data_IF_125306595779
#
_entry.id   IF_125306595779
#
_cell.length_a   1.000
_cell.length_b   1.000
_cell.length_c   1.000
_cell.angle_alpha   90.00
_cell.angle_beta   90.00
_cell.angle_gamma   90.00
#
_symmetry.space_group_name_H-M   'P 1'
#
loop_
_entity.id
_entity.type
_entity.pdbx_description
1 polymer ?
#
# COMPACT_ATOMS: atom_id res chain seq x y z
N UNK A 1 -3.24 5.83 -16.62
CA UNK A 1 -4.21 4.54 -17.84
C UNK A 1 -5.13 4.31 -16.90
N UNK A 2 -4.89 3.87 -15.46
CA UNK A 2 -6.44 2.77 -14.52
C UNK A 2 -7.12 3.85 -14.73
N UNK A 3 -6.97 5.09 -14.40
CA UNK A 3 -7.92 5.69 -14.03
C UNK A 3 -8.75 6.25 -14.90
N UNK A 4 -8.31 6.46 -16.63
CA UNK A 4 -8.93 6.88 -17.97
C UNK A 4 -9.59 5.81 -17.94
N UNK A 5 -9.08 4.46 -17.77
CA UNK A 5 -9.88 2.91 -18.37
C UNK A 5 -11.21 2.96 -17.42
N UNK A 6 -10.90 3.32 -15.82
CA UNK A 6 -12.27 3.30 -15.40
C UNK A 6 -13.21 4.01 -15.16
N UNK A 7 -12.56 5.41 -15.21
CA UNK A 7 -14.00 6.70 -16.07
C UNK A 7 -14.39 6.46 -17.37
N UNK A 8 -13.71 5.94 -18.22
CA UNK A 8 -14.10 5.65 -19.74
C UNK A 8 -15.22 4.03 -19.74
N UNK A 9 -15.23 3.36 -18.98
CA UNK A 9 -15.92 2.45 -18.20
C UNK A 9 -17.09 2.58 -17.87
N UNK A 10 -17.11 4.38 -17.27
CA UNK A 10 -18.20 4.22 -15.94
C UNK A 10 -18.16 3.36 -14.82
N UNK A 11 -16.81 2.90 -14.33
CA UNK A 11 -16.78 1.89 -13.47
C UNK A 11 -15.90 3.19 -12.27
N UNK A 12 -16.09 2.41 -10.98
CA UNK A 12 -15.14 2.63 -9.73
C UNK A 12 -13.84 1.71 -10.11
N UNK A 13 -12.71 2.08 -9.59
CA UNK A 13 -11.74 1.09 -9.61
C UNK A 13 -10.83 1.10 -8.35
N UNK A 14 -9.84 0.38 -8.16
CA UNK A 14 -8.96 0.15 -6.87
C UNK A 14 -7.97 0.19 -7.07
N UNK A 15 -6.58 0.82 -7.09
CA UNK A 15 -5.70 0.68 -6.85
C UNK A 15 -4.49 0.42 -5.86
N UNK A 16 -3.95 -1.19 -5.82
CA UNK A 16 -3.24 -1.47 -4.78
C UNK A 16 -1.79 -1.04 -5.70
N UNK A 17 -0.67 -0.55 -4.20
CA UNK A 17 0.49 -0.19 -4.41
C UNK A 17 1.22 -0.76 -3.55
N UNK A 18 1.50 -2.34 -3.57
CA UNK A 18 2.55 -2.50 -2.29
C UNK A 18 4.02 -2.87 -3.33
N UNK A 19 4.60 -1.29 -3.06
CA UNK A 19 5.79 -0.61 -3.24
C UNK A 19 5.99 0.28 -2.62
N UNK A 20 7.01 0.62 -2.23
CA UNK A 20 7.53 2.01 -1.55
C UNK A 20 8.97 2.36 -2.16
N UNK A 21 9.63 3.62 -1.57
CA UNK A 21 11.00 4.27 -1.95
C UNK A 21 11.02 5.34 -0.99
N UNK A 22 12.13 6.26 -0.82
CA UNK A 22 12.21 7.76 -0.09
C UNK A 22 11.54 8.73 -0.66
N UNK A 23 10.75 9.64 0.28
CA UNK A 23 9.82 10.61 -0.15
C UNK A 23 9.95 11.18 -1.91
N UNK A 24 8.99 11.10 -2.91
CA UNK A 24 8.83 11.74 -3.89
C UNK A 24 7.79 12.21 -4.32
N UNK A 25 7.78 13.50 -4.70
CA UNK A 25 6.52 14.45 -4.60
C UNK A 25 5.75 14.00 -5.62
N UNK A 26 6.35 13.70 -7.38
CA UNK A 26 6.02 13.35 -8.30
C UNK A 26 4.92 11.97 -8.02
N UNK A 27 5.42 10.93 -7.36
CA UNK A 27 5.14 9.91 -6.52
C UNK A 27 3.79 10.16 -6.26
N UNK A 28 3.92 11.08 -5.09
CA UNK A 28 3.16 11.35 -4.63
C UNK A 28 1.53 11.84 -5.10
N UNK A 29 2.47 13.22 -5.81
CA UNK A 29 0.93 13.94 -6.84
C UNK A 29 0.41 13.27 -7.67
N UNK A 30 1.05 11.83 -8.39
CA UNK A 30 0.09 10.66 -9.55
C UNK A 30 -0.91 9.97 -8.38
N UNK A 31 -0.69 9.43 -6.89
CA UNK A 31 -1.55 8.84 -6.20
C UNK A 31 -2.18 9.65 -5.59
N UNK A 32 -2.43 11.17 -5.60
CA UNK A 32 -3.04 12.10 -4.89
C UNK A 32 -4.30 12.30 -5.71
N UNK A 33 -3.88 12.56 -7.56
CA UNK A 33 -4.58 12.75 -8.86
C UNK A 33 -5.48 11.53 -9.21
N UNK A 34 -5.13 9.94 -9.01
CA UNK A 34 -5.64 9.09 -9.31
C UNK A 34 -6.81 8.97 -7.48
N UNK A 35 -6.93 9.65 -7.05
CA UNK A 35 -7.73 9.42 -5.89
C UNK A 35 -8.63 10.36 -6.06
N UNK A 36 -8.43 11.68 -6.44
CA UNK A 36 -9.32 13.04 -6.72
C UNK A 36 -10.03 12.93 -7.64
N UNK A 37 -9.74 11.87 -8.96
CA UNK A 37 -10.59 11.26 -9.53
C UNK A 37 -10.89 10.12 -9.47
N UNK A 38 -11.52 9.57 -8.05
CA UNK A 38 -12.85 9.21 -7.96
C UNK A 38 -12.21 7.33 -7.74
N UNK A 39 -10.49 7.08 -7.56
CA UNK A 39 -9.93 6.00 -7.37
C UNK A 39 -9.85 5.15 -6.04
N UNK A 40 -10.26 4.27 -5.24
CA UNK A 40 -9.51 4.10 -4.33
C UNK A 40 -8.36 3.71 -4.74
N UNK A 41 -7.25 4.19 -3.59
CA UNK A 41 -6.26 4.11 -3.95
C UNK A 41 -5.67 3.68 -2.49
N UNK A 42 -4.90 2.33 -2.61
CA UNK A 42 -4.22 2.14 -1.30
C UNK A 42 -3.12 1.66 -1.04
N UNK A 43 -1.85 1.64 -0.73
CA UNK A 43 -0.58 1.87 -0.47
C UNK A 43 0.04 1.29 0.62
N UNK A 44 1.28 0.85 0.36
CA UNK A 44 1.99 0.25 1.56
C UNK A 44 2.72 1.00 2.41
N UNK A 45 2.53 1.17 3.64
CA UNK A 45 3.50 2.17 4.67
C UNK A 45 4.96 1.97 4.39
N UNK A 46 5.39 0.81 4.21
CA UNK A 46 7.26 0.13 3.62
C UNK A 46 7.46 -0.48 4.97
N UNK A 47 8.17 -1.34 4.45
CA UNK A 47 8.92 -2.42 5.47
C UNK A 47 10.09 -1.71 6.10
N UNK A 48 10.47 -0.85 6.62
CA UNK A 48 12.18 -0.07 6.76
C UNK A 48 12.00 0.66 8.41
N UNK A 49 11.24 0.28 9.35
CA UNK A 49 10.33 0.49 11.02
C UNK A 49 10.95 2.22 10.96
N UNK A 50 10.36 2.82 9.85
CA UNK A 50 10.65 4.25 10.31
C UNK A 50 9.43 4.94 9.84
N UNK A 51 9.42 6.50 10.10
CA UNK A 51 8.21 6.96 9.71
C UNK A 51 8.09 6.84 8.03
N UNK A 52 6.54 6.35 8.05
CA UNK A 52 5.76 6.19 6.77
C UNK A 52 5.83 8.01 6.31
N UNK A 53 5.91 9.10 7.32
CA UNK A 53 5.93 10.22 6.34
C UNK A 53 7.14 10.53 5.23
N UNK A 54 7.93 9.54 5.16
CA UNK A 54 9.73 9.83 4.56
C UNK A 54 9.71 8.84 3.50
N UNK A 55 8.58 7.91 3.12
CA UNK A 55 8.18 7.40 2.12
C UNK A 55 7.24 7.76 1.35
N UNK A 56 7.51 7.66 0.11
CA UNK A 56 6.64 7.41 -1.17
C UNK A 56 5.84 5.98 -2.08
N UNK A 57 4.94 6.16 -1.89
CA UNK A 57 3.86 7.16 -1.79
C UNK A 57 2.62 6.85 -0.93
N UNK A 58 3.13 6.28 0.22
CA UNK A 58 3.00 6.25 1.82
C UNK A 58 2.93 7.46 2.01
N UNK A 59 3.68 8.96 2.19
CA UNK A 59 3.55 9.85 2.58
C UNK A 59 2.70 10.97 2.18
N UNK A 60 1.70 10.55 1.42
CA UNK A 60 0.52 11.70 0.14
C UNK A 60 -0.88 10.79 1.29
N UNK A 61 -0.66 10.90 2.96
CA UNK A 61 -1.77 10.01 3.60
C UNK A 61 -2.62 11.03 3.52
N UNK A 62 -4.18 10.85 3.82
CA UNK A 62 -5.03 11.55 4.08
C UNK A 62 -6.03 11.51 2.39
N UNK A 63 -5.36 11.37 1.28
CA UNK A 63 -5.75 11.12 -0.03
C UNK A 63 -5.57 9.80 -0.40
N UNK A 64 -4.81 8.75 0.33
CA UNK A 64 -4.70 7.50 0.36
C UNK A 64 -4.81 6.92 1.21
N UNK A 65 -5.15 5.71 1.33
CA UNK A 65 -5.49 4.30 2.61
C UNK A 65 -3.71 3.73 2.24
N UNK A 66 -2.94 4.32 3.57
CA UNK A 66 -1.56 3.91 3.69
C UNK A 66 -1.89 2.89 5.07
N UNK A 67 -1.22 1.32 4.60
CA UNK A 67 -1.40 0.05 5.52
C UNK A 67 -0.25 -0.09 6.14
N UNK A 68 -0.04 -0.12 7.25
CA UNK A 68 0.72 -0.50 8.01
C UNK A 68 0.39 -2.20 8.50
N UNK A 69 2.17 -3.08 8.18
CA UNK A 69 1.82 -4.13 8.94
C UNK A 69 1.24 -5.00 10.47
N UNK A 70 0.72 -5.62 10.36
CA UNK A 70 0.67 -6.36 11.77
C UNK A 70 1.12 -8.23 11.85
N UNK A 71 1.74 -8.67 12.68
CA UNK A 71 1.46 -9.77 13.03
C UNK A 71 -0.02 -10.52 13.65
N UNK A 72 0.16 -11.48 13.57
CA UNK A 72 -0.95 -12.32 13.85
C UNK A 72 -1.46 -12.46 15.76
N UNK A 73 -0.40 -11.77 16.44
CA UNK A 73 -1.29 -11.30 17.48
C UNK A 73 -1.46 -9.90 18.28
N UNK A 74 -1.88 -9.30 16.80
CA UNK A 74 -2.02 -7.65 16.61
C UNK A 74 -0.97 -6.86 16.69
N UNK A 75 0.10 -7.46 17.11
CA UNK A 75 1.19 -6.23 17.25
C UNK A 75 2.11 -5.95 15.67
N UNK A 76 2.59 -4.48 15.81
CA UNK A 76 2.46 -3.94 14.81
C UNK A 76 4.24 -4.94 14.32
N UNK A 77 4.15 -5.47 12.89
CA UNK A 77 5.18 -6.36 12.59
C UNK A 77 6.26 -4.83 12.72
N UNK A 78 7.32 -6.01 13.21
CA UNK A 78 9.29 -5.25 13.76
C UNK A 78 9.45 -4.77 12.54
N UNK A 79 9.61 -4.87 11.26
CA UNK A 79 9.89 -3.91 10.08
C UNK A 79 8.62 -2.97 9.56
N UNK A 80 7.60 -3.13 9.93
CA UNK A 80 6.50 -2.10 9.50
C UNK A 80 7.04 -0.56 9.53
N UNK A 81 6.75 0.40 8.69
CA UNK A 81 6.46 1.21 8.89
C UNK A 81 5.54 1.94 9.72
N UNK A 82 5.63 3.29 10.70
CA UNK A 82 4.67 3.79 11.53
C UNK A 82 4.41 5.40 11.42
N UNK A 83 3.68 5.71 12.26
CA UNK A 83 2.95 7.52 11.81
C UNK A 83 2.32 8.01 11.71
N UNK A 84 1.99 9.26 11.45
CA UNK A 84 1.06 9.98 11.23
C UNK A 84 0.02 9.76 9.81
N UNK A 85 1.52 9.45 9.15
CA UNK A 85 1.23 9.02 7.36
C UNK A 85 0.43 7.70 7.14
N UNK A 86 0.47 6.89 8.39
CA UNK A 86 -0.73 5.51 8.60
C UNK A 86 -1.99 5.54 8.94
N UNK A 87 -2.78 4.77 7.91
CA UNK A 87 -4.67 4.84 8.31
C UNK A 87 -4.78 4.12 9.28
N UNK A 88 -4.32 2.55 8.75
CA UNK A 88 -4.63 1.22 9.49
C UNK A 88 -3.26 0.57 9.16
N UNK A 89 -4.19 -0.70 9.92
CA UNK A 89 -2.93 -1.39 10.34
C UNK A 89 -3.60 -2.72 10.04
N UNK A 90 -3.03 -3.34 8.99
CA UNK A 90 -3.67 -5.09 8.76
C UNK A 90 -2.37 -6.24 9.00
N UNK A 91 -2.64 -7.23 9.08
CA UNK A 91 -2.05 -8.62 8.56
C UNK A 91 -1.12 -8.75 7.77
N UNK A 92 0.24 -8.69 8.25
CA UNK A 92 0.96 -8.48 7.14
C UNK A 92 2.02 -9.25 7.44
N UNK A 93 2.37 -10.21 9.01
CA UNK A 93 3.72 -11.10 9.04
C UNK A 93 3.25 -12.60 8.61
N UNK A 94 4.06 -12.94 8.00
CA UNK A 94 3.54 -14.90 7.46
C UNK A 94 2.46 -15.05 6.95
N UNK A 95 2.08 -14.14 5.90
CA UNK A 95 1.08 -14.42 5.43
C UNK A 95 1.18 -15.43 3.84
N UNK A 96 0.70 -16.65 4.16
CA UNK A 96 0.22 -17.68 3.33
C UNK A 96 -0.42 -16.82 2.11
N UNK A 97 0.35 -17.27 0.81
CA UNK A 97 -0.07 -16.87 -0.58
C UNK A 97 0.59 -18.24 -1.56
N UNK A 98 -0.02 -17.72 -2.60
CA UNK A 98 0.01 -18.40 -4.08
C UNK A 98 1.37 -17.76 -4.55
N UNK A 99 2.29 -18.66 -5.03
CA UNK A 99 3.86 -18.55 -5.56
C UNK A 99 4.21 -18.75 -6.95
N UNK A 100 4.92 -18.28 -7.21
CA UNK A 100 5.31 -18.00 -9.05
C UNK A 100 5.41 -19.65 -9.66
N UNK A 101 5.87 -20.11 -8.73
CA UNK A 101 6.71 -21.55 -8.81
C UNK A 101 5.68 -23.15 -9.75
N UNK A 102 4.68 -22.92 -9.06
CA UNK A 102 3.48 -23.60 -10.57
C UNK A 102 2.03 -23.30 -9.45
N UNK A 103 1.42 -23.64 -10.18
CA UNK A 103 -0.17 -23.64 -10.07
C UNK A 103 -1.11 -23.81 -8.88
N UNK A 104 -0.07 -24.59 -8.23
CA UNK A 104 -0.22 -25.10 -6.73
C UNK A 104 0.38 -24.31 -5.66
N UNK A 105 1.59 -23.61 -6.03
CA UNK A 105 2.62 -23.40 -4.82
C UNK A 105 1.97 -22.20 -4.16
N UNK A 106 2.50 -22.82 -2.90
CA UNK A 106 2.43 -21.66 -1.90
C UNK A 106 3.32 -20.66 -1.21
N UNK A 107 3.82 -20.23 -0.85
CA UNK A 107 4.90 -19.25 -0.13
C UNK A 107 4.14 -18.16 0.88
N UNK A 108 5.09 -18.31 2.35
CA UNK A 108 4.51 -17.28 3.44
C UNK A 108 5.72 -16.13 3.56
N UNK A 109 5.24 -15.46 3.47
CA UNK A 109 5.88 -14.23 3.22
C UNK A 109 5.46 -12.92 4.59
N UNK A 110 6.35 -11.75 4.19
CA UNK A 110 5.90 -11.08 5.36
C UNK A 110 5.82 -9.43 4.80
N UNK A 111 5.29 -8.89 5.02
CA UNK A 111 5.36 -6.63 3.95
C UNK A 111 4.27 -6.20 4.05
#
# INVERSE_FOLDING_TARGET
WATNHAKSAGTVGVISISLGGGKNAGINAAVEAAAEEGMLVVVAAGNDNRNACFSSPASAGGKVVTVGSTTISDERSWFSNYGTCVDIFAPGSDIISSWKDSDTSTNTISG
#
